data_IF_371339979675
#
_entry.id   IF_371339979675
#
_cell.length_a   1.000
_cell.length_b   1.000
_cell.length_c   1.000
_cell.angle_alpha   90.00
_cell.angle_beta   90.00
_cell.angle_gamma   90.00
#
_symmetry.space_group_name_H-M   'P 1'
#
loop_
_entity.id
_entity.type
_entity.pdbx_description
1 polymer ?
#
# COMPACT_ATOMS: atom_id res chain seq x y z
N UNK A 1 -24.26 -1.54 -47.27
CA UNK A 1 -24.87 -0.20 -47.00
C UNK A 1 -25.72 0.24 -45.72
N UNK A 2 -25.26 1.14 -45.34
CA UNK A 2 -26.01 1.84 -44.01
C UNK A 2 -25.57 1.25 -42.75
N UNK A 3 -24.75 1.94 -42.35
CA UNK A 3 -24.28 2.00 -40.66
C UNK A 3 -25.86 3.00 -39.95
N UNK A 4 -26.46 2.35 -39.27
CA UNK A 4 -26.91 2.56 -38.42
C UNK A 4 -26.72 3.53 -37.04
N UNK A 5 -26.53 4.34 -36.94
CA UNK A 5 -25.78 5.47 -36.09
C UNK A 5 -27.38 5.58 -35.19
N UNK A 6 -27.23 4.73 -34.03
CA UNK A 6 -27.61 5.02 -32.49
C UNK A 6 -27.36 5.80 -31.58
N UNK A 7 -27.54 7.60 -31.75
CA UNK A 7 -27.74 8.21 -30.74
C UNK A 7 -28.49 7.82 -29.38
N UNK A 8 -27.29 7.62 -28.71
CA UNK A 8 -28.75 7.55 -27.31
C UNK A 8 -27.97 8.75 -26.10
N UNK A 9 -29.20 10.18 -26.41
CA UNK A 9 -29.11 11.01 -25.34
C UNK A 9 -29.37 10.41 -23.95
N UNK A 10 -29.15 11.12 -23.00
CA UNK A 10 -29.31 11.05 -21.19
C UNK A 10 -28.49 10.28 -20.83
N UNK A 11 -27.43 10.77 -19.62
CA UNK A 11 -27.29 12.20 -18.86
C UNK A 11 -26.27 12.77 -18.53
N UNK A 12 -26.25 13.84 -19.20
CA UNK A 12 -25.40 15.10 -18.07
C UNK A 12 -25.97 15.30 -16.52
N UNK A 13 -25.25 16.11 -15.78
CA UNK A 13 -25.15 16.61 -14.55
C UNK A 13 -25.07 15.66 -13.34
N UNK A 14 -23.91 14.96 -12.31
CA UNK A 14 -23.18 16.64 -12.02
C UNK A 14 -21.78 15.94 -11.27
N UNK A 15 -20.42 16.49 -11.99
CA UNK A 15 -19.84 17.24 -10.76
C UNK A 15 -18.58 17.51 -11.56
N UNK A 16 -18.54 18.97 -11.74
CA UNK A 16 -17.45 19.70 -12.22
C UNK A 16 -16.32 19.20 -11.32
N UNK A 17 -15.26 18.31 -12.08
CA UNK A 17 -13.72 18.77 -12.01
C UNK A 17 -13.36 17.88 -13.18
N UNK A 18 -12.91 18.71 -14.47
CA UNK A 18 -11.77 17.76 -15.56
C UNK A 18 -11.44 16.36 -15.67
N UNK A 19 -12.50 15.83 -15.89
CA UNK A 19 -12.44 14.02 -15.92
C UNK A 19 -13.50 13.97 -16.33
N UNK A 20 -13.55 13.96 -17.95
CA UNK A 20 -14.80 13.16 -18.75
C UNK A 20 -15.14 11.22 -18.31
N UNK A 21 -16.09 11.71 -17.55
CA UNK A 21 -16.60 10.12 -17.64
C UNK A 21 -17.29 9.26 -18.56
N UNK A 22 -16.33 8.53 -19.32
CA UNK A 22 -16.60 7.60 -20.24
C UNK A 22 -17.56 6.41 -19.53
N UNK A 23 -18.95 6.73 -19.34
CA UNK A 23 -20.49 5.42 -19.29
C UNK A 23 -20.79 4.96 -20.79
N UNK A 24 -19.82 3.92 -21.02
CA UNK A 24 -20.78 3.28 -22.17
C UNK A 24 -20.78 1.60 -21.54
N UNK A 25 -21.83 1.54 -20.94
CA UNK A 25 -22.26 -0.01 -20.81
C UNK A 25 -23.71 0.22 -21.02
N UNK A 26 -23.66 -0.99 -22.71
CA UNK A 26 -25.07 -0.53 -23.45
C UNK A 26 -25.84 -1.80 -22.03
N UNK A 27 -27.24 -1.29 -22.07
CA UNK A 27 -28.49 -1.75 -21.34
C UNK A 27 -29.16 -2.30 -22.48
N UNK A 28 -29.39 -3.12 -22.32
CA UNK A 28 -30.53 -3.97 -22.98
C UNK A 28 -31.78 -4.16 -22.14
N UNK A 29 -32.77 -3.34 -22.44
CA UNK A 29 -34.40 -3.73 -21.25
C UNK A 29 -34.50 -5.16 -22.00
N UNK A 30 -34.24 -6.08 -22.29
CA UNK A 30 -35.66 -7.56 -22.25
C UNK A 30 -36.60 -7.29 -21.93
N UNK A 31 -37.88 -7.15 -23.44
CA UNK A 31 -39.04 -6.92 -23.29
C UNK A 31 -39.86 -7.18 -22.73
N UNK A 32 -39.69 -8.83 -21.79
CA UNK A 32 -40.20 -9.42 -20.83
C UNK A 32 -39.50 -9.78 -19.61
N UNK A 33 -39.88 -9.06 -18.63
CA UNK A 33 -39.55 -10.06 -17.00
C UNK A 33 -38.07 -9.95 -16.96
N UNK A 34 -37.45 -9.05 -16.40
CA UNK A 34 -35.92 -8.98 -15.36
C UNK A 34 -35.16 -9.52 -15.65
N UNK A 35 -34.28 -9.76 -16.70
CA UNK A 35 -32.96 -9.73 -16.77
C UNK A 35 -31.98 -8.92 -17.53
N UNK A 36 -31.01 -7.87 -17.23
CA UNK A 36 -30.59 -6.94 -17.40
C UNK A 36 -29.49 -7.48 -17.68
N UNK A 37 -29.26 -7.75 -18.96
CA UNK A 37 -27.93 -8.10 -20.12
C UNK A 37 -27.17 -7.00 -19.84
N UNK A 38 -25.72 -6.92 -19.65
CA UNK A 38 -24.83 -6.52 -19.75
C UNK A 38 -23.92 -6.82 -20.86
N UNK A 39 -23.50 -5.90 -21.90
CA UNK A 39 -21.78 -6.69 -23.27
C UNK A 39 -20.83 -5.49 -22.65
N UNK A 40 -20.17 -6.30 -22.74
CA UNK A 40 -18.67 -6.11 -22.18
C UNK A 40 -18.21 -4.61 -23.14
N UNK A 41 -17.53 -4.01 -22.59
CA UNK A 41 -17.10 -2.91 -23.16
C UNK A 41 -15.49 -3.23 -24.32
N UNK A 42 -15.85 -3.19 -25.61
CA UNK A 42 -14.72 -4.00 -26.76
C UNK A 42 -13.77 -3.00 -27.43
N UNK A 43 -14.42 -1.81 -27.49
CA UNK A 43 -13.68 -0.77 -27.91
C UNK A 43 -14.01 0.75 -27.27
N UNK A 44 -12.73 1.41 -26.90
CA UNK A 44 -13.08 2.56 -26.38
C UNK A 44 -12.35 4.21 -27.66
N UNK A 45 -13.40 4.86 -27.54
CA UNK A 45 -12.69 5.81 -29.05
C UNK A 45 -11.58 6.81 -27.91
N UNK A 46 -10.81 6.96 -28.95
CA UNK A 46 -9.68 7.87 -28.50
C UNK A 46 -10.11 9.48 -28.43
N UNK A 47 -10.95 9.80 -29.23
CA UNK A 47 -11.50 11.21 -28.69
C UNK A 47 -12.08 11.60 -27.28
N UNK A 48 -12.21 10.60 -26.48
CA UNK A 48 -12.31 10.70 -24.47
C UNK A 48 -11.22 11.05 -24.07
N UNK A 49 -10.18 10.98 -24.25
CA UNK A 49 -9.02 11.29 -24.20
C UNK A 49 -8.94 13.13 -23.86
N UNK A 50 -8.99 13.32 -22.44
CA UNK A 50 -8.98 14.54 -22.09
C UNK A 50 -8.01 15.34 -22.16
N UNK A 51 -7.42 16.48 -21.55
CA UNK A 51 -6.39 17.60 -21.50
C UNK A 51 -5.47 16.81 -20.38
N UNK A 52 -3.99 16.78 -20.77
CA UNK A 52 -3.33 16.12 -20.46
C UNK A 52 -2.99 14.33 -19.75
N UNK A 53 -3.14 14.07 -21.44
CA UNK A 53 -3.25 12.88 -22.13
C UNK A 53 -4.06 11.78 -20.97
N UNK A 54 -5.29 12.28 -20.23
CA UNK A 54 -5.97 11.08 -19.45
C UNK A 54 -7.18 10.99 -19.46
N UNK A 55 -7.87 9.54 -19.26
CA UNK A 55 -9.18 8.86 -19.39
C UNK A 55 -9.40 8.21 -18.36
N UNK A 56 -10.69 8.68 -17.81
CA UNK A 56 -11.64 8.07 -16.88
C UNK A 56 -12.37 7.39 -17.19
N UNK A 57 -12.59 6.10 -17.36
CA UNK A 57 -13.63 5.23 -17.28
C UNK A 57 -14.31 4.73 -15.88
N UNK A 58 -15.62 5.17 -16.13
CA UNK A 58 -16.43 4.91 -14.69
C UNK A 58 -17.92 3.58 -15.11
N UNK A 59 -18.00 3.12 -14.09
CA UNK A 59 -19.44 2.30 -14.47
C UNK A 59 -19.53 1.79 -15.85
N UNK A 60 -18.89 1.60 -16.65
CA UNK A 60 -18.62 0.62 -18.01
C UNK A 60 -18.92 -0.70 -17.69
N UNK A 61 -19.38 -1.57 -18.24
CA UNK A 61 -19.55 -3.13 -17.67
C UNK A 61 -18.28 -3.62 -18.86
N UNK A 62 -17.00 -3.91 -18.22
CA UNK A 62 -16.23 -4.23 -18.75
C UNK A 62 -15.43 -5.84 -18.05
N UNK A 63 -16.21 -7.26 -18.30
CA UNK A 63 -15.71 -7.96 -17.49
C UNK A 63 -14.24 -8.07 -17.62
N UNK A 64 -13.95 -8.20 -18.77
CA UNK A 64 -12.53 -8.41 -19.55
C UNK A 64 -12.16 -7.54 -20.29
N UNK A 65 -11.00 -6.72 -19.61
CA UNK A 65 -10.46 -5.84 -20.75
C UNK A 65 -9.49 -6.53 -21.86
N UNK A 66 -10.15 -6.06 -22.96
CA UNK A 66 -8.90 -6.82 -24.22
C UNK A 66 -8.34 -5.63 -24.74
N UNK A 67 -6.87 -6.25 -25.48
CA UNK A 67 -6.36 -5.40 -26.07
C UNK A 67 -6.70 -4.48 -26.91
N UNK A 68 -7.97 -4.89 -27.66
CA UNK A 68 -8.55 -4.22 -28.47
C UNK A 68 -9.33 -2.79 -27.52
N UNK A 69 -9.65 -3.30 -26.88
CA UNK A 69 -10.65 -2.07 -26.30
C UNK A 69 -9.70 -1.08 -26.07
N UNK A 70 -8.49 -1.08 -25.82
CA UNK A 70 -7.87 0.43 -25.69
C UNK A 70 -6.62 0.59 -26.74
N UNK A 71 -6.82 -0.48 -27.72
CA UNK A 71 -5.71 -0.50 -28.30
C UNK A 71 -5.46 0.83 -29.63
N UNK A 72 -6.03 1.68 -29.66
CA UNK A 72 -5.67 3.34 -30.11
C UNK A 72 -5.84 4.14 -29.12
N UNK A 73 -5.31 3.74 -27.85
CA UNK A 73 -4.85 5.06 -26.86
C UNK A 73 -3.79 5.31 -26.61
N UNK A 74 -3.32 5.53 -27.77
CA UNK A 74 -1.42 5.77 -27.99
C UNK A 74 -1.47 6.76 -27.74
N UNK A 75 -1.69 8.13 -27.50
CA UNK A 75 -1.53 9.61 -26.64
C UNK A 75 -1.19 9.20 -25.09
N UNK A 76 -2.25 8.25 -24.50
CA UNK A 76 -2.55 8.22 -23.23
C UNK A 76 -1.59 8.25 -22.14
N UNK A 77 -1.63 8.60 -21.26
CA UNK A 77 -0.51 8.58 -19.93
C UNK A 77 -0.96 8.51 -18.64
N UNK A 78 -2.30 8.97 -18.42
CA UNK A 78 -2.91 8.45 -17.07
C UNK A 78 -4.50 7.55 -17.49
N UNK A 79 -4.49 6.20 -17.12
CA UNK A 79 -5.98 5.29 -17.52
C UNK A 79 -6.27 5.60 -15.86
N UNK A 80 -7.21 5.83 -16.07
CA UNK A 80 -8.95 5.01 -14.65
C UNK A 80 -9.54 4.35 -15.25
N UNK A 81 -9.73 3.40 -14.82
CA UNK A 81 -10.77 2.12 -15.33
C UNK A 81 -11.65 2.06 -13.65
N UNK A 82 -12.58 2.68 -13.12
CA UNK A 82 -12.92 2.09 -11.53
C UNK A 82 -14.88 1.75 -11.82
N UNK A 83 -15.04 0.86 -10.81
CA UNK A 83 -16.15 0.22 -10.56
C UNK A 83 -16.83 -0.17 -12.33
N UNK A 84 -16.31 -0.76 -12.89
CA UNK A 84 -15.99 -1.58 -14.15
C UNK A 84 -16.26 -2.95 -14.59
N UNK A 85 -16.63 -3.34 -13.14
CA UNK A 85 -16.42 -4.70 -13.08
C UNK A 85 -15.51 -6.05 -13.54
N UNK A 86 -14.50 -5.11 -13.84
CA UNK A 86 -12.86 -5.60 -14.16
C UNK A 86 -13.19 -7.06 -12.97
N UNK A 87 -12.79 -8.09 -13.81
CA UNK A 87 -13.01 -9.45 -12.85
C UNK A 87 -11.43 -9.92 -13.68
N UNK A 88 -11.42 -9.83 -15.27
CA UNK A 88 -9.88 -10.72 -16.22
C UNK A 88 -9.57 -9.02 -16.91
N UNK A 89 -7.89 -8.93 -16.74
CA UNK A 89 -7.13 -8.30 -17.54
C UNK A 89 -6.25 -9.37 -18.61
N UNK A 90 -6.38 -9.18 -19.82
CA UNK A 90 -5.83 -10.25 -20.96
C UNK A 90 -4.30 -9.85 -20.47
N UNK A 91 -3.74 -10.98 -21.31
CA UNK A 91 -2.19 -10.86 -21.54
C UNK A 91 -1.87 -9.51 -22.13
N UNK A 92 -0.90 -9.36 -21.60
CA UNK A 92 -0.99 -7.66 -22.73
C UNK A 92 -1.72 -6.45 -22.75
N UNK A 93 -2.91 -6.63 -21.87
CA UNK A 93 -4.38 -5.72 -22.55
C UNK A 93 -3.71 -4.63 -22.76
N UNK A 94 -3.26 -3.90 -22.54
CA UNK A 94 -2.17 -2.38 -22.30
C UNK A 94 -0.80 -2.13 -22.98
N UNK A 95 -0.43 -3.13 -24.13
CA UNK A 95 0.59 -3.27 -24.68
C UNK A 95 0.46 -2.27 -25.48
N UNK A 96 -0.42 -1.45 -26.14
CA UNK A 96 0.18 -0.86 -27.38
C UNK A 96 -0.57 0.76 -26.85
N UNK A 97 0.07 0.81 -25.07
CA UNK A 97 -0.10 2.58 -24.66
C UNK A 97 1.50 2.82 -24.35
N UNK A 98 2.14 3.28 -25.31
CA UNK A 98 3.53 3.28 -24.78
C UNK A 98 3.88 4.60 -24.01
N UNK A 99 3.36 5.49 -23.97
CA UNK A 99 2.88 6.78 -22.97
C UNK A 99 2.45 6.40 -21.73
N UNK A 100 2.01 5.34 -21.60
CA UNK A 100 1.22 5.47 -20.15
C UNK A 100 2.22 4.99 -18.70
N UNK A 101 1.77 6.51 -18.23
CA UNK A 101 2.53 6.61 -16.87
C UNK A 101 1.81 6.14 -15.57
N UNK A 102 0.91 5.81 -15.15
CA UNK A 102 -0.35 5.65 -14.18
C UNK A 102 -1.25 4.65 -14.84
N UNK A 103 -1.73 3.39 -14.68
CA UNK A 103 -2.51 2.86 -14.72
C UNK A 103 -3.23 2.26 -13.01
N UNK A 104 -4.90 2.48 -13.31
CA UNK A 104 -5.49 2.68 -11.83
C UNK A 104 -6.97 1.69 -12.27
N UNK A 105 -6.81 0.61 -12.11
CA UNK A 105 -7.93 -0.37 -12.15
C UNK A 105 -8.40 -0.92 -10.95
N UNK A 106 -9.07 0.34 -10.03
CA UNK A 106 -9.65 0.72 -8.45
C UNK A 106 -11.12 -0.15 -8.41
N UNK A 107 -11.50 -0.53 -7.23
CA UNK A 107 -12.99 -0.89 -7.88
C UNK A 107 -13.38 -1.65 -8.37
N UNK A 108 -12.50 -2.82 -8.79
CA UNK A 108 -13.08 -3.68 -9.66
C UNK A 108 -13.41 -5.26 -9.00
N UNK A 109 -13.41 -6.16 -9.46
CA UNK A 109 -13.75 -7.26 -9.18
C UNK A 109 -12.56 -8.39 -9.38
N UNK A 110 -11.42 -7.70 -9.53
CA UNK A 110 -10.57 -8.66 -10.21
C UNK A 110 -9.43 -9.42 -8.96
N UNK A 111 -10.06 -10.94 -9.40
CA UNK A 111 -9.67 -11.84 -8.32
C UNK A 111 -7.83 -12.42 -8.24
N UNK A 112 -7.45 -12.21 -9.48
CA UNK A 112 -5.96 -12.67 -9.44
C UNK A 112 -5.04 -11.63 -10.06
N UNK A 113 -3.84 -11.29 -10.12
CA UNK A 113 -3.18 -10.75 -10.92
C UNK A 113 -1.83 -11.79 -11.49
N UNK A 114 -2.17 -12.30 -12.78
CA UNK A 114 -1.49 -12.97 -13.76
C UNK A 114 0.11 -12.65 -14.18
N UNK A 115 0.65 -13.49 -14.32
CA UNK A 115 2.24 -12.89 -15.21
C UNK A 115 2.14 -12.65 -16.42
N UNK A 116 2.22 -11.35 -16.82
CA UNK A 116 2.12 -11.30 -18.45
C UNK A 116 0.79 -9.80 -18.75
N UNK A 117 -0.11 -9.87 -17.80
CA UNK A 117 -1.02 -8.84 -17.53
C UNK A 117 -0.58 -7.24 -17.63
N UNK A 118 1.11 -7.16 -17.29
CA UNK A 118 1.55 -5.76 -17.21
C UNK A 118 2.52 -5.40 -17.91
N UNK A 119 3.08 -6.56 -18.72
CA UNK A 119 4.41 -6.46 -19.32
C UNK A 119 4.58 -5.56 -20.17
N UNK A 120 5.62 -4.63 -20.58
CA UNK A 120 5.77 -3.89 -21.55
C UNK A 120 5.74 -2.47 -21.35
N UNK A 121 5.35 -2.13 -20.02
CA UNK A 121 4.11 -1.17 -19.81
C UNK A 121 5.51 -0.20 -18.96
N UNK A 122 5.30 1.16 -19.33
CA UNK A 122 6.25 2.23 -19.47
C UNK A 122 5.75 2.80 -18.11
N UNK A 123 4.84 1.92 -17.25
CA UNK A 123 4.25 2.94 -16.25
C UNK A 123 4.96 2.80 -14.75
N UNK A 124 4.76 4.01 -14.04
CA UNK A 124 5.41 4.43 -13.09
C UNK A 124 4.46 4.15 -11.44
N UNK A 125 2.94 4.55 -11.62
CA UNK A 125 2.20 3.81 -10.83
C UNK A 125 0.94 3.26 -11.13
N UNK A 126 1.01 2.10 -10.51
CA UNK A 126 0.14 1.25 -10.77
C UNK A 126 -1.17 0.81 -9.64
N UNK A 127 -2.13 0.90 -9.97
CA UNK A 127 -3.39 1.14 -8.39
C UNK A 127 -4.43 0.01 -8.86
N UNK A 128 -4.55 -0.97 -7.51
CA UNK A 128 -5.39 -2.07 -7.73
C UNK A 128 -5.98 -2.10 -6.46
N UNK A 129 -6.15 -1.03 -5.95
CA UNK A 129 -7.18 -1.11 -4.50
C UNK A 129 -8.53 -1.39 -4.69
N UNK A 130 -9.02 -1.89 -3.45
CA UNK A 130 -10.62 -2.39 -3.25
C UNK A 130 -10.61 -3.24 -4.83
N UNK A 131 -10.21 -4.53 -4.70
CA UNK A 131 -10.76 -5.23 -5.36
C UNK A 131 -10.52 -6.53 -4.98
N UNK A 132 -10.98 -7.99 -5.11
CA UNK A 132 -10.80 -8.89 -4.96
C UNK A 132 -9.70 -9.77 -5.19
N UNK A 133 -8.44 -9.65 -4.80
CA UNK A 133 -7.29 -10.23 -5.18
C UNK A 133 -6.74 -10.89 -4.03
N UNK A 134 -6.59 -12.08 -4.31
CA UNK A 134 -6.40 -13.13 -3.22
C UNK A 134 -5.19 -13.74 -3.65
N UNK A 135 -4.64 -13.84 -4.69
CA UNK A 135 -3.44 -14.17 -4.94
C UNK A 135 -2.55 -13.53 -6.38
N UNK A 136 -1.56 -13.29 -6.52
CA UNK A 136 -0.48 -12.62 -7.55
C UNK A 136 0.48 -13.98 -7.73
N UNK A 137 0.51 -13.48 -9.02
CA UNK A 137 1.63 -15.06 -9.93
C UNK A 137 3.07 -14.27 -9.31
N UNK A 138 3.91 -15.28 -9.35
CA UNK A 138 5.36 -14.86 -8.91
C UNK A 138 6.20 -14.22 -10.46
N UNK A 139 6.52 -12.84 -10.13
CA UNK A 139 6.85 -12.49 -10.67
C UNK A 139 6.03 -11.85 -12.13
N UNK A 140 4.88 -11.21 -11.16
CA UNK A 140 3.73 -10.60 -12.47
C UNK A 140 4.13 -9.34 -12.27
N UNK A 141 4.91 -8.83 -12.08
CA UNK A 141 5.78 -6.98 -12.16
C UNK A 141 7.02 -7.42 -12.51
N UNK A 142 8.09 -8.34 -12.89
CA UNK A 142 8.89 -8.29 -13.37
C UNK A 142 9.45 -7.10 -14.63
N UNK A 143 8.28 -7.24 -15.42
CA UNK A 143 8.72 -6.36 -16.94
C UNK A 143 8.38 -4.69 -16.34
N UNK A 144 8.69 -4.40 -15.42
CA UNK A 144 8.34 -2.97 -14.55
C UNK A 144 9.14 -2.16 -14.12
N UNK A 145 9.98 -1.80 -15.02
CA UNK A 145 11.54 -1.27 -14.41
C UNK A 145 11.53 0.13 -13.61
N UNK A 146 10.19 0.85 -14.28
CA UNK A 146 9.64 2.18 -13.27
C UNK A 146 8.70 2.20 -12.72
N UNK A 147 8.03 1.30 -11.92
CA UNK A 147 7.28 1.07 -11.26
C UNK A 147 8.06 1.42 -10.11
N UNK A 148 7.44 2.71 -9.40
CA UNK A 148 7.27 3.37 -7.86
C UNK A 148 6.63 3.49 -7.04
N UNK A 149 5.37 2.93 -7.47
CA UNK A 149 4.58 2.96 -6.70
C UNK A 149 3.18 1.69 -6.91
N UNK A 150 3.11 1.03 -6.11
CA UNK A 150 2.11 0.14 -6.08
C UNK A 150 0.83 0.19 -4.88
N UNK A 151 -0.15 0.25 -5.37
CA UNK A 151 -1.22 0.42 -4.35
C UNK A 151 -2.40 -0.82 -4.73
N UNK A 152 -2.09 -1.79 -3.62
CA UNK A 152 -2.77 -2.52 -3.37
C UNK A 152 -3.80 -3.02 -1.98
N UNK A 153 -4.26 -2.07 -1.24
CA UNK A 153 -5.41 -1.46 -0.24
C UNK A 153 -6.70 -2.35 -0.65
N UNK A 154 -6.77 -2.83 0.87
CA UNK A 154 -8.20 -3.77 0.46
C UNK A 154 -8.39 -3.99 -0.76
N UNK A 155 -7.76 -5.52 -0.42
CA UNK A 155 -8.13 -6.66 -1.13
C UNK A 155 -7.84 -7.57 -0.48
N UNK A 156 -7.31 -9.14 -0.57
CA UNK A 156 -7.55 -10.76 0.08
C UNK A 156 -6.69 -10.93 0.17
N UNK A 157 -5.39 -10.85 -0.12
CA UNK A 157 -3.90 -11.10 0.11
C UNK A 157 -3.83 -11.98 0.88
N UNK A 158 -3.23 -12.96 1.20
CA UNK A 158 -3.10 -14.11 2.32
C UNK A 158 -1.72 -14.27 2.93
N UNK A 159 -1.06 -14.22 1.53
CA UNK A 159 0.83 -14.12 2.18
C UNK A 159 1.26 -13.70 1.13
N UNK A 160 2.69 -12.93 1.44
CA UNK A 160 3.53 -12.45 0.68
C UNK A 160 4.47 -13.02 0.14
N UNK A 161 4.68 -12.35 -1.32
CA UNK A 161 5.85 -13.39 -2.00
C UNK A 161 6.90 -12.15 -2.50
N UNK A 162 8.30 -12.25 -2.53
CA UNK A 162 9.04 -11.72 -2.18
C UNK A 162 9.74 -11.40 -3.39
N UNK A 163 9.16 -12.39 -4.84
CA UNK A 163 8.94 -12.86 -5.85
C UNK A 163 8.64 -11.88 -6.69
N UNK A 164 7.57 -10.84 -6.40
CA UNK A 164 6.44 -10.03 -6.94
C UNK A 164 7.60 -8.95 -7.49
N UNK A 165 8.47 -8.20 -6.63
CA UNK A 165 9.18 -7.29 -6.73
C UNK A 165 10.74 -7.27 -7.34
N UNK A 166 10.79 -8.20 -7.83
CA UNK A 166 12.28 -8.84 -8.09
C UNK A 166 12.83 -7.82 -9.09
N UNK A 167 12.55 -7.45 -9.83
CA UNK A 167 12.67 -6.66 -10.87
C UNK A 167 11.73 -4.99 -10.77
N UNK A 168 11.91 -4.53 -9.80
CA UNK A 168 11.18 -3.61 -9.65
C UNK A 168 12.19 -2.38 -9.01
N UNK A 169 13.20 -2.28 -9.43
CA UNK A 169 14.56 -1.23 -8.79
C UNK A 169 13.96 0.33 -7.81
N UNK A 170 12.81 0.72 -8.88
CA UNK A 170 12.79 2.08 -7.88
C UNK A 170 11.39 1.78 -7.46
N UNK A 171 10.88 1.02 -6.82
CA UNK A 171 9.83 0.58 -6.10
C UNK A 171 10.48 1.25 -4.51
N UNK A 172 9.61 2.07 -4.19
CA UNK A 172 9.89 3.18 -2.84
C UNK A 172 8.33 2.88 -1.92
N UNK A 173 7.16 2.78 -2.76
CA UNK A 173 5.47 2.86 -2.15
C UNK A 173 5.35 2.12 -2.24
N UNK A 174 4.80 1.13 -1.15
CA UNK A 174 4.16 0.06 -0.97
C UNK A 174 3.06 0.30 -0.36
N UNK A 175 1.45 0.12 -0.90
CA UNK A 175 0.21 0.46 0.17
C UNK A 175 -0.54 -1.05 -0.12
N UNK A 176 -0.55 -1.60 1.07
CA UNK A 176 -1.16 -3.11 1.36
C UNK A 176 -2.14 -3.20 2.77
N UNK A 177 -2.39 -1.80 2.82
CA UNK A 177 -3.25 -1.91 4.22
C UNK A 177 -4.59 -2.15 3.94
N UNK A 178 -5.73 -3.61 4.40
CA UNK A 178 -7.08 -3.76 4.74
C UNK A 178 -6.46 -5.37 3.53
N UNK A 179 -5.46 -5.67 3.99
CA UNK A 179 -5.75 -7.44 3.35
C UNK A 179 -5.69 -8.61 4.37
N UNK A 180 -4.87 -9.63 4.24
CA UNK A 180 -5.40 -10.88 5.39
C UNK A 180 -3.53 -11.25 5.71
N UNK A 181 -3.02 -10.20 5.21
CA UNK A 181 -1.52 -11.13 5.39
C UNK A 181 -1.40 -11.34 6.91
N UNK A 182 -1.14 -12.68 6.77
CA UNK A 182 -0.48 -13.03 8.35
C UNK A 182 0.58 -13.33 8.69
N UNK A 183 1.53 -13.03 7.87
CA UNK A 183 3.00 -13.55 7.98
C UNK A 183 3.64 -12.90 6.75
N UNK A 184 4.84 -12.30 6.97
CA UNK A 184 6.25 -11.83 6.25
C UNK A 184 7.43 -12.90 6.22
N UNK A 185 7.83 -13.58 4.73
CA UNK A 185 8.73 -14.38 5.01
C UNK A 185 9.87 -13.54 5.00
N UNK A 186 11.08 -14.52 5.26
CA UNK A 186 12.38 -14.07 5.65
C UNK A 186 12.78 -12.89 4.01
N UNK A 187 13.46 -12.04 4.59
CA UNK A 187 13.51 -10.95 3.05
C UNK A 187 12.33 -10.80 2.19
N UNK A 188 11.30 -10.58 2.89
CA UNK A 188 10.06 -10.10 2.41
C UNK A 188 10.10 -9.00 1.83
N UNK A 189 11.20 -7.78 2.02
CA UNK A 189 11.30 -6.59 1.43
C UNK A 189 13.02 -6.61 0.78
N UNK A 190 13.62 -7.49 0.32
CA UNK A 190 15.14 -7.77 0.00
C UNK A 190 15.49 -7.30 -1.36
N UNK A 191 14.16 -7.11 -1.67
CA UNK A 191 14.46 -6.17 -3.40
C UNK A 191 13.90 -4.80 -3.85
N UNK A 192 13.60 -4.72 -2.75
CA UNK A 192 12.98 -3.37 -2.25
C UNK A 192 14.07 -2.55 -1.73
N UNK A 193 15.36 -1.96 -2.28
CA UNK A 193 16.53 -1.49 -1.57
C UNK A 193 16.78 0.06 -1.74
N UNK A 194 15.15 0.70 -2.41
CA UNK A 194 15.09 2.22 -2.21
C UNK A 194 16.55 3.09 -2.94
N UNK A 195 16.99 2.17 -4.24
CA UNK A 195 18.15 2.71 -5.16
C UNK A 195 18.22 3.74 -5.40
N UNK A 196 17.30 4.61 -5.10
CA UNK A 196 17.46 6.36 -6.11
C UNK A 196 18.07 6.76 -5.10
N UNK A 197 19.15 7.25 -5.96
CA UNK A 197 20.45 8.43 -5.94
C UNK A 197 19.67 9.50 -6.17
N UNK A 198 19.71 11.19 -5.13
CA UNK A 198 19.64 11.88 -5.41
C UNK A 198 21.10 12.54 -5.41
N UNK A 199 21.58 13.56 -6.54
CA UNK A 199 22.72 14.00 -6.65
C UNK A 199 24.08 13.10 -5.93
N UNK A 200 23.85 12.04 -6.08
CA UNK A 200 24.83 10.54 -5.88
C UNK A 200 24.33 10.48 -4.13
N UNK A 201 23.53 11.19 -3.33
CA UNK A 201 22.86 10.37 -2.03
C UNK A 201 21.78 9.38 -2.05
N UNK A 202 21.39 8.08 -1.41
CA UNK A 202 20.59 7.08 -1.19
C UNK A 202 19.93 8.28 -0.46
N UNK A 203 18.18 8.65 -1.37
CA UNK A 203 17.32 8.84 -0.53
C UNK A 203 16.49 8.14 0.09
N UNK A 204 15.97 7.67 1.36
CA UNK A 204 15.56 7.57 2.32
C UNK A 204 13.97 7.77 2.39
N UNK A 205 13.27 7.79 1.09
CA UNK A 205 11.69 7.88 1.12
C UNK A 205 10.97 6.47 0.97
N UNK A 206 11.20 5.01 1.27
CA UNK A 206 10.22 4.17 1.12
C UNK A 206 9.56 4.03 2.11
N UNK A 207 7.99 4.02 1.94
CA UNK A 207 7.09 3.83 2.70
C UNK A 207 6.21 2.70 2.23
N UNK A 208 6.39 2.00 3.27
CA UNK A 208 5.48 0.53 3.78
C UNK A 208 4.41 0.66 4.43
N UNK A 209 2.99 0.46 3.81
CA UNK A 209 1.84 0.75 4.55
C UNK A 209 1.24 -0.67 4.64
N UNK A 210 1.40 -1.27 5.98
CA UNK A 210 1.13 -2.98 6.08
C UNK A 210 -0.56 -2.98 7.22
N UNK A 211 -0.90 -1.38 7.69
CA UNK A 211 -1.73 -1.44 8.39
C UNK A 211 -3.18 -2.39 8.12
N UNK A 212 -3.77 -3.05 9.43
CA UNK A 212 -4.88 -3.47 9.40
C UNK A 212 -4.70 -4.58 8.39
N UNK A 213 -4.25 -5.45 8.91
CA UNK A 213 -3.67 -6.64 8.36
C UNK A 213 -4.01 -7.97 9.34
N UNK A 214 -3.21 -9.34 9.22
CA UNK A 214 -3.37 -10.09 10.09
C UNK A 214 -1.69 -10.55 10.93
N UNK A 215 -1.20 -9.77 10.48
CA UNK A 215 0.22 -10.26 11.01
C UNK A 215 0.44 -10.57 12.17
N UNK A 216 0.52 -12.07 12.64
CA UNK A 216 0.59 -11.77 14.26
C UNK A 216 2.42 -12.01 14.87
N UNK A 217 3.39 -12.10 14.04
CA UNK A 217 4.79 -12.50 14.16
C UNK A 217 5.84 -11.27 13.53
N UNK A 218 6.73 -11.01 13.81
CA UNK A 218 7.36 -10.46 13.12
C UNK A 218 8.62 -10.96 13.90
N UNK A 219 9.84 -10.86 12.97
CA UNK A 219 11.21 -10.98 13.02
C UNK A 219 12.08 -10.33 12.39
N UNK A 220 13.23 -10.18 12.84
CA UNK A 220 14.43 -9.48 12.66
C UNK A 220 14.78 -10.05 10.95
N UNK A 221 14.32 -11.10 10.52
CA UNK A 221 14.07 -11.16 9.27
C UNK A 221 13.21 -10.80 8.36
N UNK A 222 11.75 -10.61 8.55
CA UNK A 222 11.01 -9.48 8.41
C UNK A 222 11.37 -8.17 7.82
N UNK A 223 12.32 -7.60 8.39
CA UNK A 223 12.70 -6.60 7.50
C UNK A 223 13.89 -6.34 7.08
N UNK A 224 14.85 -7.11 6.88
CA UNK A 224 16.06 -7.79 6.44
C UNK A 224 16.23 -6.84 5.33
N UNK A 225 17.55 -6.01 5.61
CA UNK A 225 17.93 -5.51 4.48
C UNK A 225 17.30 -3.96 3.56
N UNK A 226 16.14 -3.70 4.67
CA UNK A 226 15.72 -3.09 4.39
C UNK A 226 16.13 -0.97 4.74
N UNK A 227 16.96 -0.92 4.10
CA UNK A 227 17.81 0.19 4.49
C UNK A 227 17.46 1.40 4.49
N UNK A 228 16.92 1.76 3.45
CA UNK A 228 16.19 2.68 2.95
C UNK A 228 15.07 3.51 3.16
N UNK A 229 14.36 2.93 4.28
CA UNK A 229 12.71 2.72 4.83
C UNK A 229 12.70 4.58 5.91
N UNK A 230 11.78 5.11 5.07
CA UNK A 230 11.32 6.12 5.75
C UNK A 230 10.17 5.77 6.96
N UNK A 231 9.20 5.44 6.36
CA UNK A 231 7.75 5.23 7.28
C UNK A 231 7.33 3.33 7.59
N UNK A 232 7.03 2.96 8.23
CA UNK A 232 6.65 1.62 8.05
C UNK A 232 5.57 1.60 9.42
N UNK A 233 3.91 1.60 8.49
CA UNK A 233 2.42 1.23 9.03
C UNK A 233 2.69 -0.15 9.09
N UNK A 234 2.55 -0.16 10.56
CA UNK A 234 1.93 -2.14 10.95
C UNK A 234 0.82 -1.99 11.77
N UNK A 235 0.14 -0.82 12.34
CA UNK A 235 -1.16 -0.20 12.97
C UNK A 235 -2.21 -1.42 12.80
N UNK A 236 -3.16 -1.79 13.24
CA UNK A 236 -3.95 -2.56 13.80
C UNK A 236 -3.97 -4.06 12.80
N UNK A 237 -2.69 -4.44 13.32
CA UNK A 237 -2.43 -5.91 13.31
C UNK A 237 -2.74 -6.78 14.26
N UNK A 238 -2.14 -8.22 14.13
CA UNK A 238 -1.91 -9.38 15.96
C UNK A 238 -1.28 -9.12 16.63
N UNK A 239 0.44 -7.86 16.37
CA UNK A 239 1.44 -8.11 16.62
C UNK A 239 1.56 -8.30 18.06
N UNK A 240 2.25 -9.59 18.73
CA UNK A 240 2.24 -9.80 19.66
C UNK A 240 3.66 -9.77 20.68
N UNK A 241 4.91 -9.40 19.50
CA UNK A 241 6.08 -9.08 20.32
C UNK A 241 6.70 -8.21 19.05
N UNK A 242 7.67 -7.30 20.03
CA UNK A 242 9.18 -7.08 18.99
C UNK A 242 10.00 -7.72 19.58
N UNK A 243 10.33 -8.26 19.01
CA UNK A 243 11.70 -9.23 19.26
C UNK A 243 12.79 -8.45 19.03
N UNK A 244 14.16 -9.10 19.78
CA UNK A 244 15.21 -8.43 19.89
C UNK A 244 16.16 -8.75 17.99
N UNK A 245 16.72 -7.09 17.50
CA UNK A 245 16.76 -7.21 16.02
C UNK A 245 15.90 -7.24 15.20
N UNK A 246 14.45 -6.84 15.60
CA UNK A 246 13.02 -7.06 14.51
C UNK A 246 13.60 -5.99 13.36
N UNK A 247 14.32 -5.08 14.18
CA UNK A 247 14.82 -3.80 13.23
C UNK A 247 16.13 -3.25 12.77
N UNK A 248 16.86 -3.89 12.62
CA UNK A 248 18.15 -4.59 12.94
C UNK A 248 18.95 -3.68 12.18
N UNK A 249 18.74 -3.77 10.76
CA UNK A 249 19.01 -2.72 9.20
C UNK A 249 18.23 -1.59 9.03
N UNK A 250 17.52 -0.86 10.06
CA UNK A 250 16.78 0.52 10.01
C UNK A 250 17.66 1.42 10.46
N UNK A 251 18.38 1.86 10.20
CA UNK A 251 19.63 3.38 10.73
C UNK A 251 18.80 4.62 10.81
N UNK A 252 17.39 4.65 10.06
CA UNK A 252 17.06 6.68 9.69
C UNK A 252 15.80 6.31 9.43
N UNK A 253 14.85 5.88 10.30
CA UNK A 253 13.33 5.84 10.41
C UNK A 253 12.67 6.83 10.90
N UNK A 254 11.41 7.74 9.92
CA UNK A 254 11.08 8.79 10.60
C UNK A 254 9.85 8.38 11.03
N UNK A 255 9.32 7.19 10.50
CA UNK A 255 8.01 6.90 11.59
C UNK A 255 7.49 5.38 11.39
N UNK A 256 7.35 5.33 12.39
CA UNK A 256 6.96 3.16 12.82
C UNK A 256 5.66 3.27 13.89
N UNK A 257 4.35 3.16 13.11
CA UNK A 257 3.05 3.01 13.65
C UNK A 257 3.13 1.75 13.82
N UNK A 258 3.39 0.92 15.23
CA UNK A 258 2.56 -0.28 15.87
C UNK A 258 1.28 -0.09 16.66
N UNK A 259 0.40 0.96 16.34
CA UNK A 259 -0.63 1.19 17.48
C UNK A 259 -1.76 0.20 16.86
N UNK A 260 -2.25 -0.09 18.23
CA UNK A 260 -3.73 -1.23 18.48
C UNK A 260 -3.40 -2.31 17.80
N UNK A 261 -1.86 -3.18 17.94
CA UNK A 261 -1.67 -4.53 17.82
C UNK A 261 -1.91 -5.44 19.20
N UNK A 262 -1.25 -6.23 19.55
CA UNK A 262 -1.00 -6.81 21.11
C UNK A 262 -0.15 -7.16 21.16
N UNK A 263 1.01 -6.01 21.65
CA UNK A 263 2.30 -5.94 21.63
C UNK A 263 2.36 -6.42 23.38
N UNK A 264 2.88 -6.99 23.69
CA UNK A 264 3.03 -7.29 25.51
C UNK A 264 4.82 -6.78 25.88
N UNK A 265 5.10 -7.51 24.89
CA UNK A 265 6.62 -7.23 25.03
C UNK A 265 7.55 -6.27 24.16
N UNK A 266 8.49 -5.72 24.02
CA UNK A 266 10.10 -5.20 23.18
C UNK A 266 11.25 -5.63 23.89
N UNK A 267 11.66 -6.17 22.91
CA UNK A 267 13.09 -6.74 23.75
C UNK A 267 13.69 -5.48 23.77
N UNK A 268 14.93 -5.27 24.38
CA UNK A 268 15.92 -4.03 24.48
C UNK A 268 17.00 -3.75 23.44
N UNK A 269 17.49 -4.88 22.40
CA UNK A 269 18.12 -4.70 21.31
C UNK A 269 17.07 -4.77 20.29
N UNK A 270 15.61 -4.61 19.85
CA UNK A 270 14.57 -4.62 19.11
C UNK A 270 15.25 -3.27 17.92
N UNK A 271 15.64 -2.40 18.68
CA UNK A 271 16.02 -1.47 17.46
C UNK A 271 17.69 -1.17 17.29
N UNK A 272 18.60 -2.33 17.03
CA UNK A 272 20.30 -2.26 17.72
C UNK A 272 20.88 -0.96 16.89
N UNK A 273 20.27 -0.43 15.72
CA UNK A 273 21.17 0.19 14.78
C UNK A 273 20.34 1.58 14.24
N UNK A 274 18.97 2.04 14.72
CA UNK A 274 18.36 3.28 14.99
C UNK A 274 18.90 4.23 16.17
N UNK A 275 18.98 5.40 15.34
CA UNK A 275 19.59 6.56 16.26
C UNK A 275 19.07 7.73 16.51
N UNK A 276 17.71 7.77 15.64
CA UNK A 276 16.62 8.62 16.08
C UNK A 276 15.63 7.92 14.90
N UNK A 277 14.02 8.03 16.34
CA UNK A 277 13.15 7.74 15.71
C UNK A 277 11.91 8.87 15.80
N UNK A 278 11.05 9.71 14.56
CA UNK A 278 10.55 10.72 14.35
C UNK A 278 9.37 10.63 15.26
N UNK A 279 8.77 10.00 15.30
CA UNK A 279 7.42 8.83 16.02
C UNK A 279 7.71 7.65 15.88
N UNK A 280 7.28 7.23 17.29
CA UNK A 280 7.23 5.83 17.52
C UNK A 280 6.06 5.52 18.16
N UNK A 281 5.13 5.08 17.64
CA UNK A 281 3.21 5.11 18.70
C UNK A 281 3.12 3.45 18.54
N UNK A 282 2.97 2.95 20.10
CA UNK A 282 2.64 2.00 20.61
C UNK A 282 1.36 2.09 21.02
N UNK A 283 0.58 2.59 21.21
CA UNK A 283 -0.59 3.25 21.27
C UNK A 283 -1.69 1.72 21.41
N UNK A 284 -2.57 1.35 22.22
CA UNK A 284 -3.56 0.29 22.52
C UNK A 284 -3.09 -0.97 21.85
N UNK A 285 -1.72 -1.19 22.75
CA UNK A 285 -1.30 -2.57 23.11
C UNK A 285 -1.38 -3.12 24.29
N UNK A 286 -0.62 -3.98 24.62
CA UNK A 286 -0.61 -4.18 25.87
C UNK A 286 0.33 -4.60 26.34
N UNK A 287 1.08 -3.52 26.87
CA UNK A 287 2.68 -3.42 27.11
C UNK A 287 2.68 -3.07 28.24
N UNK A 288 3.35 -3.09 29.41
CA UNK A 288 3.57 -3.13 30.91
C UNK A 288 4.48 -2.04 31.19
N UNK A 289 5.47 -2.17 30.19
CA UNK A 289 7.15 -1.20 30.34
C UNK A 289 7.28 -1.53 28.60
N UNK A 290 8.70 -0.43 29.05
CA UNK A 290 9.34 0.07 27.47
C UNK A 290 11.12 -0.47 28.20
N UNK A 291 11.63 -1.04 27.08
CA UNK A 291 13.07 -1.05 27.31
C UNK A 291 13.59 0.14 27.26
N UNK A 292 14.61 0.68 28.67
CA UNK A 292 14.94 1.90 28.69
C UNK A 292 15.94 2.24 27.78
N UNK A 293 16.75 1.47 26.82
CA UNK A 293 17.76 1.81 25.87
C UNK A 293 16.80 1.95 24.19
N UNK A 294 15.27 1.89 23.96
CA UNK A 294 13.97 2.60 23.43
C UNK A 294 13.41 3.73 23.62
N UNK A 295 13.27 3.73 24.57
CA UNK A 295 13.23 4.88 25.07
C UNK A 295 14.28 6.49 25.12
N UNK A 296 15.41 6.09 24.89
CA UNK A 296 16.41 7.07 24.72
C UNK A 296 16.82 7.66 23.56
N UNK A 297 16.83 6.48 22.00
CA UNK A 297 16.68 6.80 20.87
C UNK A 297 15.38 6.99 19.99
N UNK A 298 14.09 7.25 20.41
CA UNK A 298 13.46 7.45 19.95
C UNK A 298 11.77 8.43 20.75
N UNK A 299 11.21 9.45 19.83
CA UNK A 299 10.44 10.21 20.25
C UNK A 299 9.29 9.62 20.14
N UNK A 300 9.04 8.80 21.74
CA UNK A 300 7.98 8.08 21.79
C UNK A 300 6.52 9.04 22.07
N UNK A 301 5.63 9.05 21.06
CA UNK A 301 4.45 10.24 21.26
C UNK A 301 3.56 9.88 21.56
N UNK A 302 3.23 7.93 21.70
CA UNK A 302 1.62 7.79 21.53
C UNK A 302 1.82 6.38 22.46
N UNK A 303 1.57 6.83 23.73
CA UNK A 303 1.74 5.09 24.62
C UNK A 303 0.30 5.05 25.64
N UNK A 304 -0.55 5.76 25.02
CA UNK A 304 -1.70 6.08 25.55
C UNK A 304 -2.54 4.01 25.76
N UNK A 305 -3.49 3.72 26.09
CA UNK A 305 -4.65 2.28 26.19
C UNK A 305 -3.26 1.41 26.17
N UNK A 306 -2.29 1.46 26.82
CA UNK A 306 -1.54 0.09 27.07
C UNK A 306 -1.66 -0.34 28.49
N UNK A 307 -1.19 -1.43 29.53
CA UNK A 307 -1.53 -2.54 30.42
C UNK A 307 -0.80 -1.66 31.62
N UNK A 308 0.61 -1.05 31.04
CA UNK A 308 1.68 -0.93 32.39
C UNK A 308 1.66 0.80 32.52
N UNK A 309 1.75 1.08 33.97
CA UNK A 309 1.84 2.28 34.40
C UNK A 309 2.63 3.17 34.12
N UNK A 310 2.36 4.44 33.67
CA UNK A 310 2.96 5.76 33.17
C UNK A 310 4.39 5.44 33.82
N UNK A 311 4.69 5.21 35.08
CA UNK A 311 6.11 5.23 35.61
C UNK A 311 6.88 3.91 35.12
N UNK A 312 6.39 2.66 34.64
CA UNK A 312 7.20 1.91 33.61
C UNK A 312 7.57 2.15 31.87
N UNK A 313 6.66 3.39 31.98
CA UNK A 313 6.63 3.63 30.09
C UNK A 313 7.33 4.78 30.16
N UNK A 314 6.97 5.75 31.09
CA UNK A 314 7.69 7.23 31.02
C UNK A 314 9.16 7.40 32.22
N UNK A 315 9.39 6.45 33.18
CA UNK A 315 10.76 6.48 34.06
C UNK A 315 12.03 6.94 33.28
N UNK A 316 11.57 7.89 32.42
CA UNK A 316 12.81 8.63 31.50
C UNK A 316 13.58 9.00 32.73
N UNK A 317 12.47 10.15 33.31
CA UNK A 317 13.12 11.53 34.02
C UNK A 317 13.30 10.61 35.50
N UNK A 318 12.49 9.94 36.18
CA UNK A 318 13.37 9.37 37.60
C UNK A 318 14.20 8.15 37.87
N UNK A 319 14.88 7.74 36.20
CA UNK A 319 15.90 6.68 36.18
C UNK A 319 17.09 7.73 36.01
N UNK A 320 16.98 8.71 35.13
CA UNK A 320 18.44 9.44 34.56
C UNK A 320 18.33 9.91 36.05
N UNK A 321 17.07 10.82 36.57
CA UNK A 321 17.74 11.51 37.67
C UNK A 321 18.33 10.34 39.26
N UNK A 322 17.22 9.18 39.19
CA UNK A 322 18.27 8.12 40.08
C UNK A 322 19.40 7.68 39.56
N UNK A 323 20.25 7.97 38.07
CA UNK A 323 21.38 7.04 37.90
C UNK A 323 22.11 8.53 38.32
N UNK A 324 22.04 9.37 38.13
CA UNK A 324 22.29 11.13 37.95
C UNK A 324 22.12 11.28 39.97
N UNK A 325 21.31 10.82 40.65
CA UNK A 325 21.30 10.79 42.10
C UNK A 325 21.43 9.45 42.76
N UNK A 326 22.54 9.00 42.20
CA UNK A 326 23.48 8.14 43.16
C UNK A 326 23.68 9.49 44.21
N UNK A 327 23.79 10.68 43.88
CA UNK A 327 23.85 11.63 44.43
C UNK A 327 22.83 12.13 44.87
N UNK A 328 21.83 11.61 45.78
CA UNK A 328 20.91 12.40 46.79
C UNK A 328 19.57 12.04 46.52
N UNK A 329 18.58 11.92 47.22
CA UNK A 329 17.66 11.97 47.79
C UNK A 329 15.89 12.29 46.76
N UNK A 330 14.83 11.41 47.17
CA UNK A 330 13.54 11.07 46.33
C UNK A 330 12.56 11.95 46.43
N UNK A 331 11.17 11.31 46.23
CA UNK A 331 9.75 12.37 46.35
C UNK A 331 9.50 13.07 44.71
N UNK A 332 7.68 12.90 44.37
CA UNK A 332 7.00 11.93 44.52
C UNK A 332 5.90 11.95 43.17
N UNK A 333 4.68 11.80 43.00
CA UNK A 333 3.76 10.64 42.01
C UNK A 333 2.87 12.28 41.40
N UNK A 334 2.88 12.26 39.75
CA UNK A 334 2.18 13.12 39.35
C UNK A 334 1.56 12.34 38.11
N UNK A 335 -0.62 12.24 38.16
CA UNK A 335 -1.12 11.77 37.60
C UNK A 335 -1.38 11.85 35.56
N UNK A 336 -1.22 11.15 35.18
CA UNK A 336 -2.02 11.54 33.36
C UNK A 336 -3.09 11.71 33.33
N UNK A 337 -3.59 12.88 32.54
CA UNK A 337 -4.80 12.77 31.84
C UNK A 337 -5.37 11.60 31.16
N UNK A 338 -6.74 11.90 31.08
CA UNK A 338 -7.95 10.84 30.07
C UNK A 338 -7.52 11.09 28.49
#
# INVERSE_FOLDING_TARGET
MASRVFLLFVLLQLVQSDKLLFEQGKMRLGTHGRKRNYYNVHHIDEKLIGQGHQLVVVRAWMETVHPEAVRNLRSLENLVMAKCHIVKVENKAFVNLPNLTALRLNDNDIGEVKKGVFNELPIKVLSLQRNAIKKIDSGAFDDMPNLYKIKLNSNRLKSWDSAWFKNCPKLTELYFRRNRLNHLPASAFANIKGTHLVDGERVMDTKIFLSKNKLGTITPESFYNLEAISQLYLDRNNITEVPGGAFRDLKEIHVIYLARNKIDEVKDNAFPKVRSIGILDFSSNLLECLPYGLVTVANITNLEKNNGSCSCIRDYKARLEKEQRKNEISYEKEDCPE
#
